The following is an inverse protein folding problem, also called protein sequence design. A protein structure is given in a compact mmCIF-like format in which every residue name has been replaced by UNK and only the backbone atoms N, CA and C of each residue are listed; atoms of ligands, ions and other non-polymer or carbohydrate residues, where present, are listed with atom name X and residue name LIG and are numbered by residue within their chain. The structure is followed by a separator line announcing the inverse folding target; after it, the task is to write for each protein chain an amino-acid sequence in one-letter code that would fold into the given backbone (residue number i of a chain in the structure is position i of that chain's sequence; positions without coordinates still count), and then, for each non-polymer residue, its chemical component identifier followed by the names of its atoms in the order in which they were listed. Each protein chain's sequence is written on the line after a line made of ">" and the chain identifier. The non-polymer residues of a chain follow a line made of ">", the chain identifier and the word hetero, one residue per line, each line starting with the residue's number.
data_IF_580767236891
#
_entry.id   IF_580767236891
#
_cell.length_a   1.000
_cell.length_b   1.000
_cell.length_c   1.000
_cell.angle_alpha   90.00
_cell.angle_beta   90.00
_cell.angle_gamma   90.00
#
_symmetry.space_group_name_H-M   'P 1'
#
loop_
_entity.id
_entity.type
_entity.pdbx_description
1 polymer ?
#
# COMPACT_ATOMS: atom_id res chain seq x y z
N UNK A 1 19.34 -29.79 -9.12
CA UNK A 1 18.61 -28.17 -9.39
C UNK A 1 18.68 -27.17 -8.65
N UNK A 2 19.25 -26.07 -9.74
CA UNK A 2 20.05 -25.03 -8.71
C UNK A 2 18.94 -24.08 -7.92
N UNK A 3 19.04 -23.38 -7.79
CA UNK A 3 18.49 -22.24 -6.53
C UNK A 3 17.29 -21.45 -6.81
N UNK A 4 15.79 -21.75 -6.52
CA UNK A 4 15.48 -20.38 -6.74
C UNK A 4 15.26 -19.16 -5.66
N UNK A 5 15.53 -18.02 -5.98
CA UNK A 5 16.23 -17.11 -5.52
C UNK A 5 14.69 -16.00 -5.50
N UNK A 6 13.93 -15.54 -4.58
CA UNK A 6 13.08 -14.58 -4.11
C UNK A 6 13.58 -13.30 -3.15
N UNK A 7 13.41 -11.96 -3.65
CA UNK A 7 13.99 -10.90 -3.10
C UNK A 7 12.73 -10.52 -2.45
N UNK A 8 12.82 -10.39 -1.06
CA UNK A 8 11.85 -9.12 -0.63
C UNK A 8 10.79 -10.28 0.53
N UNK A 9 10.30 -10.85 1.64
CA UNK A 9 9.58 -11.32 1.98
C UNK A 9 7.79 -10.75 2.38
N UNK A 10 7.44 -10.06 1.40
CA UNK A 10 5.76 -8.78 1.36
C UNK A 10 5.41 -9.77 0.84
N UNK A 11 4.24 -9.53 0.62
CA UNK A 11 2.95 -10.64 0.10
C UNK A 11 3.53 -10.95 -1.07
N UNK A 12 4.15 -10.64 -2.38
CA UNK A 12 4.29 -10.61 -3.67
C UNK A 12 5.32 -11.74 -2.94
N UNK A 13 6.59 -11.12 -2.90
CA UNK A 13 7.48 -12.45 -2.27
C UNK A 13 6.90 -13.51 -1.91
N UNK A 14 6.30 -13.32 -0.58
CA UNK A 14 5.89 -14.76 0.22
C UNK A 14 4.72 -15.51 -0.75
N UNK A 15 4.01 -14.98 -1.12
CA UNK A 15 3.03 -15.76 -2.25
C UNK A 15 3.30 -16.44 -3.17
N UNK A 16 4.30 -16.11 -3.57
CA UNK A 16 5.04 -16.75 -4.99
C UNK A 16 6.26 -17.43 -4.37
N UNK A 17 6.44 -17.66 -3.37
CA UNK A 17 7.41 -18.68 -2.72
C UNK A 17 6.76 -20.09 -2.21
N UNK A 18 5.69 -19.39 -1.19
CA UNK A 18 4.09 -20.57 -0.93
C UNK A 18 3.76 -21.19 -2.05
N UNK A 19 3.79 -21.19 -3.36
CA UNK A 19 3.17 -21.67 -4.56
C UNK A 19 3.83 -22.38 -5.47
N UNK A 20 5.71 -21.50 -5.39
CA UNK A 20 6.21 -22.57 -5.94
C UNK A 20 6.49 -23.77 -5.10
N UNK A 21 6.64 -23.85 -3.91
CA UNK A 21 7.01 -25.02 -3.07
C UNK A 21 5.72 -25.68 -2.98
N UNK A 22 4.72 -25.47 -2.85
CA UNK A 22 3.45 -26.12 -3.08
C UNK A 22 3.23 -26.83 -4.23
N UNK A 23 2.98 -25.93 -5.36
CA UNK A 23 3.03 -26.52 -6.57
C UNK A 23 3.56 -27.29 -7.66
N UNK A 24 5.02 -26.52 -7.64
CA UNK A 24 5.70 -27.23 -8.16
C UNK A 24 6.80 -28.35 -7.25
N UNK A 25 7.07 -28.19 -6.22
CA UNK A 25 7.69 -28.91 -5.35
C UNK A 25 9.24 -28.76 -5.20
N UNK A 26 9.32 -27.18 -5.58
CA UNK A 26 10.92 -26.48 -5.63
C UNK A 26 11.39 -26.02 -4.56
N UNK A 27 12.74 -25.97 -4.07
CA UNK A 27 13.00 -25.18 -2.90
C UNK A 27 13.44 -23.69 -3.23
N UNK A 28 13.20 -22.74 -2.32
CA UNK A 28 13.28 -21.69 -2.24
C UNK A 28 14.04 -20.63 -1.02
N UNK A 29 14.74 -20.18 -1.70
CA UNK A 29 15.76 -19.04 -0.70
C UNK A 29 14.49 -17.93 -0.48
N UNK A 30 14.20 -16.91 0.22
CA UNK A 30 14.25 -15.47 0.48
C UNK A 30 15.08 -14.66 0.96
N UNK A 31 15.84 -13.59 0.29
CA UNK A 31 16.71 -12.83 0.58
C UNK A 31 16.09 -11.81 1.12
N UNK A 32 16.05 -11.44 2.54
CA UNK A 32 15.05 -10.23 3.40
C UNK A 32 15.72 -9.53 4.04
N UNK A 33 15.94 -8.01 3.33
CA UNK A 33 16.77 -7.04 3.71
C UNK A 33 16.58 -6.35 5.26
N UNK A 34 15.24 -6.62 5.98
CA UNK A 34 15.30 -6.49 7.45
C UNK A 34 15.50 -7.76 8.19
N UNK A 35 15.28 -7.24 9.29
CA UNK A 35 15.29 -7.65 10.35
C UNK A 35 14.29 -8.82 10.61
N UNK A 36 12.99 -8.97 9.76
CA UNK A 36 11.85 -9.16 10.28
C UNK A 36 10.86 -9.38 8.43
N UNK A 37 10.53 -10.52 8.31
CA UNK A 37 9.43 -11.20 7.37
C UNK A 37 8.10 -9.55 7.34
N UNK A 38 7.38 -9.75 6.45
CA UNK A 38 5.92 -9.84 6.06
C UNK A 38 6.43 -8.34 5.77
N UNK A 39 7.00 -7.48 4.57
CA UNK A 39 7.40 -6.07 4.01
C UNK A 39 7.08 -5.15 4.95
N UNK A 40 6.06 -4.23 4.63
CA UNK A 40 5.44 -3.10 4.58
C UNK A 40 4.40 -3.59 5.77
N UNK A 41 4.27 -4.91 5.47
CA UNK A 41 2.84 -5.49 6.88
C UNK A 41 3.19 -6.02 7.94
N UNK A 42 4.92 -5.24 8.34
CA UNK A 42 5.11 -5.90 9.48
C UNK A 42 4.67 -5.74 10.77
N UNK A 43 3.91 -5.95 11.67
CA UNK A 43 3.52 -5.60 12.79
C UNK A 43 3.77 -6.29 14.23
N UNK A 44 4.16 -5.93 14.83
CA UNK A 44 3.92 -6.17 16.44
C UNK A 44 3.76 -5.47 17.56
N UNK A 45 3.39 -6.50 19.12
CA UNK A 45 3.50 -6.14 19.79
C UNK A 45 4.11 -4.93 21.25
N UNK A 46 3.78 -4.24 20.97
CA UNK A 46 4.17 -2.91 22.02
C UNK A 46 4.31 -3.50 23.24
N UNK A 47 5.24 -2.75 24.77
CA UNK A 47 5.44 -3.50 25.64
C UNK A 47 3.84 -2.96 26.41
N UNK A 48 3.07 -2.79 25.74
CA UNK A 48 1.19 -2.42 26.85
C UNK A 48 0.36 -3.24 26.48
N UNK A 49 0.76 -4.45 24.91
CA UNK A 49 -0.20 -5.06 24.72
C UNK A 49 -0.88 -4.54 23.30
N UNK A 50 -0.35 -3.45 23.08
CA UNK A 50 -0.78 -2.74 21.86
C UNK A 50 -0.36 -3.39 20.58
N UNK A 51 -0.61 -3.53 19.63
CA UNK A 51 -0.34 -4.58 18.27
C UNK A 51 -0.34 -3.32 17.18
N UNK A 52 0.82 -2.87 16.83
CA UNK A 52 1.22 -1.75 16.71
C UNK A 52 1.66 -2.12 15.04
N UNK A 53 1.47 -1.81 14.04
CA UNK A 53 2.07 -1.67 12.27
C UNK A 53 2.55 -0.47 12.21
N UNK A 54 4.08 -1.22 11.63
CA UNK A 54 5.03 -0.44 11.83
C UNK A 54 5.35 0.50 10.66
N UNK A 55 4.73 0.21 9.45
CA UNK A 55 4.87 1.03 8.26
C UNK A 55 3.63 1.70 7.94
N UNK A 56 2.78 1.93 8.79
CA UNK A 56 1.46 2.79 8.98
C UNK A 56 0.29 1.52 9.05
N UNK A 57 -0.86 1.85 8.98
CA UNK A 57 -2.39 1.31 8.91
C UNK A 57 -2.35 0.49 7.40
N UNK A 58 -3.04 -0.97 7.54
CA UNK A 58 -3.24 -1.24 6.43
C UNK A 58 -4.18 -2.01 6.82
N UNK A 59 -5.15 -1.91 6.05
CA UNK A 59 -6.29 -2.94 5.73
C UNK A 59 -6.38 -3.67 4.76
N UNK A 60 -6.88 -5.16 5.20
CA UNK A 60 -7.08 -6.27 3.76
C UNK A 60 -8.44 -5.78 3.43
N UNK A 61 -8.85 -5.15 1.83
CA UNK A 61 -10.26 -4.84 1.90
C UNK A 61 -10.16 -5.17 -0.14
N UNK A 62 -10.92 -5.97 -0.31
CA UNK A 62 -11.38 -6.58 -1.67
C UNK A 62 -12.61 -6.90 -2.41
N UNK A 63 -12.86 -6.97 -3.70
CA UNK A 63 -14.18 -7.30 -4.26
C UNK A 63 -14.46 -9.01 -4.57
N UNK A 64 -12.79 -9.43 -4.17
CA UNK A 64 -12.46 -10.76 -4.90
C UNK A 64 -12.68 -11.67 -3.91
N UNK A 65 -13.05 -12.38 -3.05
CA UNK A 65 -13.58 -13.86 -2.23
C UNK A 65 -12.46 -14.65 -2.44
N UNK A 66 -12.02 -14.59 -3.09
CA UNK A 66 -10.98 -15.57 -3.71
C UNK A 66 -9.65 -15.20 -2.77
N UNK A 67 -9.45 -13.64 -2.49
CA UNK A 67 -8.13 -12.98 -2.14
C UNK A 67 -8.53 -13.62 -0.61
N UNK A 68 -9.68 -13.64 -0.03
CA UNK A 68 -9.31 -13.61 1.24
C UNK A 68 -9.64 -15.50 1.38
N UNK A 69 -10.42 -15.91 0.87
CA UNK A 69 -10.31 -17.52 0.68
C UNK A 69 -8.75 -17.95 0.77
N UNK A 70 -7.89 -17.32 0.04
CA UNK A 70 -6.26 -17.51 -0.07
C UNK A 70 -5.87 -17.42 1.35
N UNK A 71 -5.72 -16.45 2.14
CA UNK A 71 -5.62 -16.02 3.15
C UNK A 71 -6.29 -16.38 4.35
N UNK A 72 -7.41 -17.19 4.34
CA UNK A 72 -7.85 -18.22 5.26
C UNK A 72 -7.40 -19.08 5.72
N UNK A 73 -6.61 -19.78 4.17
CA UNK A 73 -5.84 -20.64 4.87
C UNK A 73 -4.54 -20.52 5.67
N UNK A 74 -4.27 -19.38 6.20
CA UNK A 74 -3.30 -18.86 7.22
C UNK A 74 -3.08 -17.99 8.20
N UNK A 75 -4.48 -17.76 8.25
CA UNK A 75 -4.70 -16.63 9.33
C UNK A 75 -6.59 -16.98 9.33
N UNK A 76 -6.84 -16.15 10.66
CA UNK A 76 -8.19 -16.48 11.01
C UNK A 76 -8.54 -14.76 10.53
N UNK A 77 -9.07 -14.46 10.18
CA UNK A 77 -9.73 -12.97 9.68
C UNK A 77 -11.00 -12.87 10.38
N UNK A 78 -11.08 -11.68 11.05
CA UNK A 78 -11.88 -10.74 11.61
C UNK A 78 -12.91 -9.80 10.34
N UNK A 79 -13.76 -9.85 10.34
CA UNK A 79 -14.67 -8.55 9.51
C UNK A 79 -14.84 -7.11 10.01
N UNK A 80 -13.62 -5.95 9.47
CA UNK A 80 -13.36 -4.93 9.95
C UNK A 80 -13.61 -3.68 8.90
N UNK A 81 -14.60 -2.77 9.52
CA UNK A 81 -14.94 -1.70 8.56
C UNK A 81 -14.32 -0.81 8.85
N UNK A 82 -13.07 -0.21 8.82
CA UNK A 82 -12.63 0.90 8.96
C UNK A 82 -12.84 2.10 8.97
N UNK A 83 -12.89 2.83 9.76
CA UNK A 83 -13.45 4.55 9.79
C UNK A 83 -11.90 5.22 9.52
N UNK A 84 -12.42 6.38 8.53
CA UNK A 84 -11.69 7.55 8.59
C UNK A 84 -12.35 8.80 8.26
N UNK A 85 -12.14 10.30 9.40
CA UNK A 85 -12.33 10.83 9.38
C UNK A 85 -11.17 12.06 8.92
N UNK A 86 -11.78 13.09 8.29
CA UNK A 86 -11.13 14.63 8.23
C UNK A 86 -11.31 15.45 9.23
N UNK A 87 -9.92 15.56 9.67
CA UNK A 87 -10.36 16.78 10.77
C UNK A 87 -10.10 18.40 9.88
N UNK A 88 -11.11 19.08 9.68
CA UNK A 88 -11.29 20.32 8.97
C UNK A 88 -11.87 21.27 9.52
N UNK A 89 -11.60 22.26 9.87
CA UNK A 89 -11.94 23.93 10.55
C UNK A 89 -11.97 23.82 12.17
N UNK A 90 -11.40 22.62 12.36
CA UNK A 90 -12.07 22.26 13.99
C UNK A 90 -12.50 21.10 14.23
N UNK A 91 -13.72 20.51 13.20
CA UNK A 91 -14.59 19.51 12.79
C UNK A 91 -13.72 18.02 12.44
N UNK A 92 -14.47 17.37 13.10
CA UNK A 92 -14.48 15.78 12.47
C UNK A 92 -15.23 15.71 11.68
N UNK A 93 -14.79 15.68 10.07
CA UNK A 93 -15.96 15.58 8.98
C UNK A 93 -16.15 14.20 8.47
N UNK A 94 -16.84 13.38 7.62
CA UNK A 94 -16.76 11.95 7.18
C UNK A 94 -16.34 11.78 6.06
N UNK A 95 -15.04 11.28 5.95
CA UNK A 95 -14.00 10.92 4.70
C UNK A 95 -14.25 9.29 4.44
N UNK A 96 -14.33 8.75 3.47
CA UNK A 96 -14.29 9.58 2.09
C UNK A 96 -15.88 10.56 1.88
N UNK A 97 -15.43 11.74 1.07
CA UNK A 97 -16.37 12.98 1.65
C UNK A 97 -17.92 11.99 0.37
N UNK A 98 -18.89 12.47 1.14
CA UNK A 98 -20.26 12.14 0.69
C UNK A 98 -21.28 12.78 1.36
N UNK A 99 -22.60 12.27 1.17
CA UNK A 99 -23.74 13.09 1.62
C UNK A 99 -23.90 13.99 3.07
N UNK A 100 -22.96 12.96 4.15
CA UNK A 100 -23.07 13.41 5.29
C UNK A 100 -21.66 14.95 5.50
N UNK A 101 -20.71 14.10 4.52
CA UNK A 101 -19.56 15.51 4.53
C UNK A 101 -20.50 16.95 4.29
N UNK A 102 -21.65 16.66 2.84
CA UNK A 102 -21.97 17.94 3.00
C UNK A 102 -22.93 18.92 4.03
N UNK A 103 -23.50 17.91 4.97
CA UNK A 103 -24.75 18.44 5.85
C UNK A 103 -23.60 18.50 6.95
N UNK A 104 -22.42 17.91 7.16
CA UNK A 104 -21.26 18.51 8.61
C UNK A 104 -20.34 20.07 8.04
N UNK A 105 -20.22 20.44 6.72
CA UNK A 105 -19.54 21.60 6.42
C UNK A 105 -20.45 22.71 6.35
N UNK A 106 -21.88 21.86 5.78
CA UNK A 106 -22.58 23.61 5.27
C UNK A 106 -23.86 23.74 6.06
N UNK A 107 -24.38 22.44 7.24
CA UNK A 107 -25.16 22.79 8.41
C UNK A 107 -26.42 22.31 7.60
N UNK A 108 -27.70 21.96 8.66
CA UNK A 108 -28.72 21.91 8.06
C UNK A 108 -29.49 22.76 6.87
N UNK A 109 -29.30 24.19 7.05
CA UNK A 109 -30.23 25.20 6.65
C UNK A 109 -29.61 24.84 4.77
N UNK A 110 -28.41 24.96 4.47
CA UNK A 110 -27.70 25.41 2.96
C UNK A 110 -27.51 23.99 2.59
N UNK A 111 -27.20 22.34 3.80
CA UNK A 111 -27.12 21.61 3.37
C UNK A 111 -28.34 20.76 2.12
N UNK A 112 -29.36 20.62 2.47
CA UNK A 112 -31.01 20.08 1.57
C UNK A 112 -30.91 20.82 0.39
N UNK A 113 -30.89 21.50 -0.13
CA UNK A 113 -30.75 22.45 -1.17
C UNK A 113 -29.92 21.68 -2.21
N UNK A 114 -28.34 21.70 -1.69
CA UNK A 114 -27.77 21.44 -2.66
C UNK A 114 -27.50 19.86 -2.67
N UNK A 115 -28.01 18.82 -1.69
CA UNK A 115 -27.86 17.70 -1.81
C UNK A 115 -29.00 17.26 -2.56
N UNK A 116 -30.03 17.94 -3.29
CA UNK A 116 -31.31 17.64 -4.29
C UNK A 116 -30.84 17.73 -5.62
N UNK A 117 -30.05 18.75 -5.16
CA UNK A 117 -29.17 19.56 -6.90
C UNK A 117 -28.18 18.18 -7.39
N UNK A 118 -27.07 18.04 -5.92
CA UNK A 118 -26.10 17.00 -6.49
C UNK A 118 -27.10 15.32 -6.95
N UNK A 119 -27.78 15.04 -6.27
CA UNK A 119 -28.50 13.93 -6.81
C UNK A 119 -29.48 14.18 -8.50
N UNK A 120 -29.25 15.28 -8.58
CA UNK A 120 -30.10 15.29 -9.73
C UNK A 120 -29.12 15.56 -10.93
N UNK A 121 -27.69 16.25 -10.78
CA UNK A 121 -27.15 16.65 -11.76
C UNK A 121 -26.52 15.52 -11.63
N UNK A 122 -25.92 14.42 -11.05
CA UNK A 122 -25.12 13.15 -10.79
C UNK A 122 -25.79 11.54 -10.43
N UNK A 123 -26.87 11.93 -11.17
CA UNK A 123 -27.96 10.73 -11.18
C UNK A 123 -27.32 9.36 -11.58
N UNK A 124 -27.57 8.26 -10.98
CA UNK A 124 -27.12 7.32 -11.14
C UNK A 124 -25.66 7.17 -11.32
N UNK A 125 -24.60 7.80 -10.96
CA UNK A 125 -23.13 8.01 -10.45
C UNK A 125 -23.15 7.78 -8.86
N UNK A 126 -22.16 6.86 -8.62
CA UNK A 126 -21.86 6.28 -7.34
C UNK A 126 -20.42 7.05 -6.92
N UNK A 127 -20.24 7.67 -7.36
CA UNK A 127 -18.93 8.44 -7.42
C UNK A 127 -18.82 9.97 -8.05
N UNK A 128 -18.21 10.99 -7.88
CA UNK A 128 -18.13 11.88 -8.66
C UNK A 128 -16.73 12.78 -8.09
N UNK A 129 -15.34 12.68 -9.38
CA UNK A 129 -14.55 13.51 -9.26
C UNK A 129 -14.63 14.85 -8.68
N UNK A 130 -13.92 15.75 -7.48
CA UNK A 130 -14.08 16.65 -7.03
C UNK A 130 -13.83 17.66 -7.87
N UNK A 131 -12.60 17.45 -8.99
CA UNK A 131 -12.93 18.85 -10.24
C UNK A 131 -14.01 18.80 -11.66
N UNK A 132 -14.57 17.60 -11.27
CA UNK A 132 -16.06 17.73 -11.93
C UNK A 132 -17.02 18.94 -10.76
N UNK A 133 -17.05 18.40 -9.74
CA UNK A 133 -18.12 19.59 -8.90
C UNK A 133 -17.32 20.99 -8.79
N UNK A 134 -16.11 21.18 -8.69
CA UNK A 134 -15.69 22.47 -9.30
C UNK A 134 -16.01 23.42 -10.25
N UNK A 135 -15.68 22.76 -11.82
CA UNK A 135 -16.20 22.84 -12.94
C UNK A 135 -17.28 22.76 -13.71
N UNK A 136 -18.74 22.44 -12.22
CA UNK A 136 -19.67 22.26 -12.60
C UNK A 136 -20.80 23.75 -12.88
N UNK A 137 -21.75 24.01 -13.97
CA UNK A 137 -22.56 24.40 -14.21
C UNK A 137 -23.20 25.27 -12.78
N UNK A 138 -23.58 24.46 -12.33
CA UNK A 138 -24.66 24.92 -11.14
C UNK A 138 -23.76 25.82 -10.51
N UNK A 139 -23.62 26.66 -9.86
CA UNK A 139 -22.99 27.87 -9.13
C UNK A 139 -23.02 26.95 -7.75
N UNK A 140 -23.83 26.44 -7.27
CA UNK A 140 -24.04 26.25 -5.81
C UNK A 140 -23.42 24.57 -5.69
N UNK A 141 -23.23 23.97 -6.99
CA UNK A 141 -21.93 22.94 -6.77
C UNK A 141 -20.66 23.42 -6.87
N UNK A 142 -20.38 24.31 -7.88
CA UNK A 142 -19.34 24.60 -7.77
C UNK A 142 -18.35 25.30 -7.14
N UNK A 143 -19.31 26.05 -6.14
CA UNK A 143 -19.10 26.63 -5.17
C UNK A 143 -18.60 25.45 -3.66
N UNK A 144 -19.92 24.40 -3.98
CA UNK A 144 -19.35 23.48 -3.02
C UNK A 144 -18.06 22.36 -3.19
N UNK A 145 -18.22 22.10 -4.12
CA UNK A 145 -16.74 21.95 -5.13
C UNK A 145 -15.30 22.52 -4.67
N UNK A 146 -14.88 23.62 -5.01
CA UNK A 146 -14.30 24.70 -4.78
C UNK A 146 -14.32 24.89 -3.50
N UNK A 147 -14.89 24.83 -2.41
CA UNK A 147 -14.83 24.85 -0.95
C UNK A 147 -13.91 23.44 -0.45
N UNK A 148 -14.60 22.23 -1.06
CA UNK A 148 -14.37 20.77 -1.12
C UNK A 148 -12.40 20.88 -1.29
N UNK A 149 -12.50 21.28 -2.33
CA UNK A 149 -11.24 21.22 -2.77
C UNK A 149 -10.24 21.73 -2.37
N UNK A 150 -10.12 23.04 -1.97
CA UNK A 150 -9.52 24.49 -0.61
C UNK A 150 -9.33 23.89 0.06
N UNK A 151 -10.19 23.24 1.08
CA UNK A 151 -9.99 22.69 2.11
C UNK A 151 -9.60 21.32 2.78
N UNK A 152 -9.64 20.27 1.51
CA UNK A 152 -9.46 19.19 1.97
C UNK A 152 -8.46 17.85 0.71
N UNK A 153 -8.62 18.71 -0.42
CA UNK A 153 -7.56 18.72 -1.56
C UNK A 153 -6.08 18.76 -1.64
N UNK A 154 -6.26 20.09 -1.62
CA UNK A 154 -5.29 21.12 -2.87
C UNK A 154 -3.87 20.83 -1.44
N UNK A 155 -3.71 21.05 -0.23
CA UNK A 155 -2.97 21.30 1.04
C UNK A 155 -2.41 19.19 1.74
N UNK A 156 -3.44 19.00 1.37
CA UNK A 156 -3.52 17.48 1.67
C UNK A 156 -2.37 16.32 0.51
N UNK A 157 -2.96 16.58 -0.74
CA UNK A 157 -2.22 16.29 -1.82
C UNK A 157 -0.65 16.57 -2.26
N UNK A 158 -0.56 17.96 -1.92
CA UNK A 158 0.95 18.40 -2.24
C UNK A 158 1.77 18.06 -1.16
N UNK A 159 0.81 17.73 -0.23
CA UNK A 159 1.96 17.04 1.22
C UNK A 159 2.08 15.34 0.91
N UNK A 160 1.33 15.01 0.38
CA UNK A 160 1.77 13.66 0.48
C UNK A 160 2.12 13.26 -0.97
N UNK A 161 2.19 14.19 -2.10
CA UNK A 161 3.21 13.33 -2.92
C UNK A 161 4.37 14.64 -3.26
N UNK A 162 4.36 15.14 -2.35
CA UNK A 162 5.60 16.54 -2.14
C UNK A 162 5.52 17.27 -3.48
N UNK A 163 4.75 17.49 -4.23
CA UNK A 163 4.36 18.47 -5.47
C UNK A 163 3.65 19.75 -5.32
N UNK A 164 3.64 20.68 -5.79
CA UNK A 164 3.15 21.80 -5.71
C UNK A 164 1.21 21.92 -5.95
N UNK A 165 0.86 22.71 -5.63
CA UNK A 165 -0.41 22.34 -5.51
C UNK A 165 -1.21 22.56 -7.46
N UNK A 166 -0.50 23.28 -7.80
CA UNK A 166 -0.46 23.51 -8.56
C UNK A 166 0.06 23.03 -10.55
N UNK A 167 1.06 21.82 -9.56
CA UNK A 167 1.00 20.97 -10.59
C UNK A 167 0.66 19.60 -10.45
N UNK A 168 -0.46 19.48 -9.28
CA UNK A 168 -1.59 18.26 -9.12
C UNK A 168 -1.59 17.87 -10.51
N UNK A 169 -1.43 16.42 -10.90
CA UNK A 169 -1.95 15.54 -11.95
C UNK A 169 -3.92 15.67 -11.23
N UNK A 170 -4.86 16.14 -12.38
CA UNK A 170 -5.96 15.11 -12.50
C UNK A 170 -6.25 13.76 -11.85
N UNK A 171 -5.23 13.02 -12.81
CA UNK A 171 -5.28 11.50 -12.34
C UNK A 171 -4.58 11.48 -10.58
N UNK A 172 -4.34 11.79 -9.89
CA UNK A 172 -3.99 11.97 -8.47
C UNK A 172 -5.44 12.67 -7.64
N UNK A 173 -5.95 13.62 -8.22
CA UNK A 173 -7.30 14.42 -7.53
C UNK A 173 -8.25 13.11 -7.93
N UNK A 174 -8.52 12.43 -8.70
CA UNK A 174 -9.78 11.35 -8.77
C UNK A 174 -9.52 10.39 -8.35
N UNK A 175 -8.51 9.86 -7.51
CA UNK A 175 -8.46 8.63 -6.87
C UNK A 175 -9.04 8.61 -5.47
N UNK A 176 -9.56 10.16 -5.08
CA UNK A 176 -10.68 10.37 -4.04
C UNK A 176 -11.41 11.08 -4.51
N UNK A 177 -12.24 10.46 -4.56
CA UNK A 177 -13.69 11.21 -5.50
C UNK A 177 -14.88 11.06 -4.03
N UNK A 178 -15.49 11.98 -4.17
CA UNK A 178 -16.91 12.39 -3.22
C UNK A 178 -18.01 11.40 -3.39
N UNK A 179 -18.11 10.44 -2.91
CA UNK A 179 -19.63 9.27 -2.61
C UNK A 179 -20.70 9.75 -3.21
N UNK A 180 -21.47 9.40 -4.02
CA UNK A 180 -23.07 10.10 -4.16
C UNK A 180 -24.30 9.46 -3.13
N UNK A 181 -23.84 8.59 -1.85
CA UNK A 181 -24.15 8.51 -1.30
C UNK A 181 -23.91 8.81 0.44
N UNK A 182 -25.02 8.04 1.08
CA UNK A 182 -24.16 8.36 3.11
C UNK A 182 -23.32 7.02 3.20
N UNK A 183 -22.62 6.37 2.36
CA UNK A 183 -22.04 5.29 3.11
C UNK A 183 -20.18 5.55 3.71
N UNK A 184 -20.58 5.68 5.11
CA UNK A 184 -19.44 6.09 6.02
C UNK A 184 -17.71 5.25 6.08
N UNK A 185 -18.45 3.96 5.76
CA UNK A 185 -16.94 3.01 5.41
C UNK A 185 -15.95 4.06 4.71
N UNK A 186 -14.62 3.60 5.03
CA UNK A 186 -13.44 3.99 4.73
C UNK A 186 -12.94 3.76 3.16
N UNK A 187 -13.59 2.63 2.70
CA UNK A 187 -13.47 1.90 1.74
C UNK A 187 -14.42 1.11 1.25
N UNK A 188 -15.04 2.15 0.30
CA UNK A 188 -16.06 0.81 -0.33
C UNK A 188 -15.82 -0.24 -0.96
N UNK A 189 -15.52 -1.34 0.15
CA UNK A 189 -15.17 -2.78 -0.61
C UNK A 189 -16.43 -4.00 0.09
N UNK A 190 -16.26 -5.18 -0.63
CA UNK A 190 -17.08 -5.90 -0.24
C UNK A 190 -16.97 -6.86 0.94
N UNK A 191 -15.25 -6.98 0.85
CA UNK A 191 -14.60 -7.91 2.00
C UNK A 191 -13.83 -6.71 2.58
N UNK A 192 -13.82 -6.86 3.60
CA UNK A 192 -12.80 -5.98 4.71
C UNK A 192 -12.87 -6.72 6.28
N UNK A 193 -11.08 -6.61 5.98
CA UNK A 193 -10.92 -8.08 7.18
C UNK A 193 -9.43 -7.54 7.97
N UNK A 194 -9.44 -7.92 8.83
CA UNK A 194 -7.70 -8.05 9.59
C UNK A 194 -7.67 -9.04 10.22
N UNK A 195 -6.14 -9.94 10.40
CA UNK A 195 -6.01 -10.88 10.63
C UNK A 195 -6.31 -10.44 12.24
N UNK A 196 -7.04 -11.75 12.80
CA UNK A 196 -7.05 -11.62 14.39
C UNK A 196 -5.53 -11.70 15.09
N UNK A 197 -4.65 -12.09 14.77
CA UNK A 197 -3.04 -11.89 15.27
C UNK A 197 -2.23 -11.22 14.83
N UNK A 198 -2.68 -10.36 13.86
CA UNK A 198 -2.00 -9.18 13.09
C UNK A 198 -1.43 -9.94 11.75
N UNK A 199 -0.74 -9.18 10.66
CA UNK A 199 -0.07 -9.91 9.81
C UNK A 199 1.30 -10.30 9.64
N UNK A 200 1.90 -9.93 10.44
CA UNK A 200 3.06 -10.93 10.60
C UNK A 200 2.90 -12.67 11.24
N UNK A 201 2.15 -12.57 11.93
CA UNK A 201 1.43 -13.93 12.37
C UNK A 201 1.17 -15.17 11.48
N UNK A 202 0.14 -14.00 9.96
CA UNK A 202 -0.14 -14.22 8.70
C UNK A 202 0.83 -15.08 7.67
N UNK A 203 2.27 -13.93 7.71
CA UNK A 203 3.39 -14.44 6.94
C UNK A 203 4.17 -15.64 7.60
N UNK A 204 4.12 -15.03 9.22
CA UNK A 204 4.97 -16.80 9.57
C UNK A 204 4.25 -17.86 9.08
N UNK A 205 2.62 -17.94 9.29
CA UNK A 205 1.74 -19.36 8.57
C UNK A 205 2.17 -19.66 7.18
N UNK A 206 2.21 -18.24 6.63
CA UNK A 206 2.23 -18.26 4.55
C UNK A 206 3.90 -19.05 4.34
N UNK A 207 4.64 -18.50 5.23
CA UNK A 207 6.16 -18.97 4.79
C UNK A 207 6.31 -20.06 5.88
N UNK A 208 5.64 -20.93 6.56
CA UNK A 208 5.89 -21.93 7.30
C UNK A 208 5.76 -23.02 6.39
N UNK A 209 6.97 -23.79 6.07
CA UNK A 209 6.89 -24.68 4.54
C UNK A 209 9.29 -25.09 5.25
N UNK A 210 8.96 -26.36 4.88
CA UNK A 210 10.28 -27.18 5.20
C UNK A 210 11.30 -26.65 3.68
N UNK A 211 10.60 -26.37 2.80
CA UNK A 211 11.12 -25.63 1.31
C UNK A 211 11.48 -24.18 1.06
N UNK A 212 11.07 -23.69 2.40
CA UNK A 212 11.34 -22.13 2.33
C UNK A 212 12.63 -21.76 3.22
N UNK A 213 13.50 -21.77 2.49
CA UNK A 213 14.52 -20.98 3.39
C UNK A 213 14.57 -19.17 3.78
N UNK A 214 14.37 -19.02 4.65
CA UNK A 214 14.69 -17.59 4.83
C UNK A 214 15.79 -16.77 5.43
N UNK A 215 16.47 -15.67 4.66
CA UNK A 215 17.30 -14.93 5.40
C UNK A 215 17.30 -13.65 5.46
N UNK A 216 17.03 -13.25 6.52
CA UNK A 216 16.88 -11.94 7.17
C UNK A 216 18.20 -11.08 7.19
N UNK A 217 18.33 -9.76 7.25
CA UNK A 217 19.06 -9.08 7.52
C UNK A 217 20.09 -9.15 6.03
N UNK A 218 19.93 -9.61 5.52
CA UNK A 218 20.23 -9.80 4.01
C UNK A 218 20.21 -9.44 2.80
N UNK A 219 21.15 -8.19 2.62
CA UNK A 219 20.81 -7.38 1.30
C UNK A 219 20.80 -8.17 -0.39
N UNK A 220 19.93 -8.25 -0.89
CA UNK A 220 20.23 -9.26 -1.81
C UNK A 220 21.18 -8.83 -3.64
N UNK A 221 21.24 -7.46 -3.32
CA UNK A 221 21.85 -6.68 -3.81
C UNK A 221 23.40 -6.76 -3.51
N UNK A 222 23.84 -7.59 -2.08
CA UNK A 222 25.13 -7.86 -2.27
C UNK A 222 25.11 -9.48 -2.86
N UNK A 223 24.41 -9.83 -2.88
CA UNK A 223 24.21 -11.36 -3.57
C UNK A 223 24.15 -11.79 -5.18
N UNK A 224 23.56 -11.11 -5.20
CA UNK A 224 22.72 -11.05 -6.88
C UNK A 224 23.81 -10.31 -7.70
N UNK A 225 24.35 -11.13 -9.07
CA UNK A 225 25.37 -10.49 -10.14
C UNK A 225 24.75 -10.52 -11.36
N UNK A 226 24.84 -9.41 -12.15
CA UNK A 226 24.57 -9.80 -13.39
C UNK A 226 25.24 -9.80 -14.22
N UNK A 227 24.60 -10.93 -14.95
CA UNK A 227 26.07 -11.80 -15.76
C UNK A 227 25.52 -11.34 -17.08
N UNK A 228 25.99 -10.36 -17.62
CA UNK A 228 25.52 -10.04 -19.14
C UNK A 228 26.04 -10.94 -20.33
N UNK A 229 27.39 -12.00 -19.77
CA UNK A 229 27.71 -12.43 -21.01
C UNK A 229 26.73 -14.01 -21.00
N UNK A 230 26.12 -14.55 -19.82
CA UNK A 230 25.21 -16.15 -19.99
C UNK A 230 23.77 -15.62 -20.23
N UNK A 231 23.60 -13.70 -20.27
CA UNK A 231 21.76 -13.86 -20.02
C UNK A 231 21.38 -13.74 -18.72
N UNK A 232 21.75 -14.24 -17.74
CA UNK A 232 21.36 -14.53 -16.42
C UNK A 232 22.03 -13.62 -14.82
N UNK A 233 20.95 -13.85 -14.30
CA UNK A 233 21.18 -13.47 -12.89
C UNK A 233 21.70 -14.97 -12.17
N UNK A 234 22.86 -14.51 -11.25
CA UNK A 234 24.07 -15.31 -10.61
C UNK A 234 23.80 -14.97 -8.97
N UNK A 235 23.85 -15.78 -8.00
CA UNK A 235 23.61 -15.91 -6.58
C UNK A 235 24.65 -16.49 -6.27
N UNK A 236 25.98 -15.61 -5.21
CA UNK A 236 27.13 -16.07 -4.68
C UNK A 236 28.02 -16.68 -5.76
N UNK A 237 27.95 -15.82 -7.12
CA UNK A 237 28.91 -16.48 -8.41
C UNK A 237 28.25 -17.97 -8.95
N UNK A 238 26.90 -18.22 -8.65
CA UNK A 238 26.53 -19.33 -9.13
C UNK A 238 25.20 -19.25 -9.61
N UNK A 239 25.11 -19.93 -10.95
CA UNK A 239 23.68 -19.92 -11.76
C UNK A 239 22.41 -20.46 -11.05
N UNK A 240 22.06 -19.78 -10.52
CA UNK A 240 20.18 -19.93 -10.25
C UNK A 240 19.03 -19.51 -11.11
N UNK A 241 18.23 -20.66 -10.88
CA UNK A 241 16.97 -21.38 -11.99
C UNK A 241 16.15 -19.87 -12.58
N UNK A 242 15.47 -19.14 -11.78
CA UNK A 242 14.65 -18.17 -11.44
C UNK A 242 15.11 -17.34 -9.86
N UNK A 243 15.13 -15.97 -10.76
CA UNK A 243 15.42 -15.11 -9.75
C UNK A 243 13.65 -13.78 -9.80
N UNK A 244 13.17 -14.17 -8.64
CA UNK A 244 12.23 -12.81 -8.36
C UNK A 244 12.06 -11.99 -7.17
N UNK A 245 12.44 -10.88 -7.94
CA UNK A 245 12.74 -9.18 -7.46
C UNK A 245 11.13 -8.52 -7.16
N UNK A 246 11.31 -8.29 -5.76
CA UNK A 246 10.73 -7.73 -5.46
C UNK A 246 10.59 -5.78 -4.75
N UNK A 247 12.06 -5.93 -5.36
CA UNK A 247 12.45 -4.27 -4.38
C UNK A 247 12.23 -3.23 -5.30
N UNK A 248 13.29 -1.93 -5.46
CA UNK A 248 13.19 -1.29 -6.45
C UNK A 248 14.16 -1.35 -7.59
N UNK A 249 13.67 -1.32 -8.50
CA UNK A 249 14.10 -1.86 -9.75
C UNK A 249 15.86 -0.83 -10.02
N UNK A 250 15.37 0.12 -10.30
CA UNK A 250 16.52 0.70 -9.95
C UNK A 250 18.00 0.53 -9.04
N UNK A 251 17.58 0.07 -7.94
CA UNK A 251 18.35 0.24 -7.33
C UNK A 251 19.20 -1.70 -7.83
N UNK A 252 18.77 -2.45 -8.28
CA UNK A 252 18.91 -3.62 -9.22
C UNK A 252 20.17 -3.60 -10.09
N UNK A 253 20.01 -2.32 -10.43
CA UNK A 253 20.53 -1.54 -11.88
C UNK A 253 21.59 -1.05 -11.51
N UNK A 254 22.05 -0.55 -10.38
CA UNK A 254 22.99 0.19 -9.69
C UNK A 254 22.06 2.01 -9.83
N UNK A 255 21.15 2.12 -10.09
CA UNK A 255 20.90 3.18 -10.61
C UNK A 255 21.28 3.74 -12.12
N UNK A 256 22.06 2.95 -12.94
CA UNK A 256 22.60 3.41 -14.26
C UNK A 256 21.50 4.45 -14.82
N UNK A 257 20.71 4.38 -15.14
CA UNK A 257 19.27 5.46 -15.51
C UNK A 257 19.10 6.59 -14.64
N UNK A 258 19.72 6.41 -13.54
CA UNK A 258 18.74 7.90 -12.39
C UNK A 258 17.93 6.84 -11.26
N UNK A 259 17.72 7.67 -10.62
CA UNK A 259 17.20 6.98 -9.49
C UNK A 259 15.80 7.11 -9.97
N UNK A 260 15.11 6.30 -9.55
CA UNK A 260 12.99 6.38 -10.05
C UNK A 260 12.70 7.19 -8.22
N UNK A 261 11.55 7.92 -8.29
CA UNK A 261 11.49 8.76 -7.13
C UNK A 261 10.18 7.93 -6.50
N UNK A 262 10.05 7.65 -5.27
CA UNK A 262 9.51 7.16 -4.28
C UNK A 262 9.03 8.22 -3.30
N UNK A 263 8.25 7.96 -2.80
CA UNK A 263 7.39 8.82 -1.49
C UNK A 263 7.67 7.62 -0.08
N UNK A 264 8.11 8.77 0.93
CA UNK A 264 8.47 7.96 2.36
C UNK A 264 7.59 8.13 3.46
N UNK A 265 7.40 8.00 4.62
CA UNK A 265 6.94 8.39 5.79
C UNK A 265 8.12 8.54 7.14
N UNK A 266 7.80 9.24 7.72
CA UNK A 266 8.25 9.18 9.24
C UNK A 266 7.35 8.99 10.11
N UNK A 267 7.05 7.70 10.65
CA UNK A 267 5.87 7.82 11.78
C UNK A 267 6.51 7.28 13.18
N UNK A 268 5.44 8.71 13.86
CA UNK A 268 5.59 9.15 15.03
C UNK A 268 4.69 8.25 15.99
N UNK A 269 5.31 7.74 17.42
CA UNK A 269 4.72 6.82 17.76
C UNK A 269 4.47 7.34 18.92
N UNK A 270 2.93 8.25 19.78
CA UNK A 270 2.62 8.22 21.03
C UNK A 270 2.08 7.30 21.61
N UNK A 271 2.15 6.83 23.11
CA UNK A 271 1.47 6.34 23.81
C UNK A 271 0.59 7.14 24.63
N UNK A 272 -0.87 6.60 25.12
CA UNK A 272 -1.09 7.82 25.81
C UNK A 272 -2.29 6.57 27.00
N UNK A 273 -2.44 6.90 28.26
CA UNK A 273 -2.87 6.25 29.10
C UNK A 273 -4.81 6.52 29.27
N UNK A 274 -5.00 6.09 28.04
CA UNK A 274 -6.72 6.08 28.07
C UNK A 274 -6.66 4.74 26.80
N UNK A 275 -7.93 4.54 26.99
CA UNK A 275 -8.18 3.35 26.31
C UNK A 275 -8.97 3.52 24.80
N UNK A 276 -9.16 5.12 24.64
CA UNK A 276 -9.57 5.54 23.03
C UNK A 276 -9.11 7.14 23.23
N UNK A 277 -8.79 7.32 22.30
CA UNK A 277 -8.02 9.17 22.27
C UNK A 277 -8.89 9.20 20.56
N UNK A 278 -8.47 8.74 19.77
CA UNK A 278 -9.37 8.96 18.38
C UNK A 278 -10.83 9.36 18.25
N UNK A 279 -12.02 9.85 17.98
CA UNK A 279 -13.14 9.15 17.33
C UNK A 279 -13.36 8.36 16.72
N UNK A 280 -12.30 7.78 15.62
CA UNK A 280 -11.92 6.64 14.59
C UNK A 280 -10.44 6.12 14.82
N UNK A 281 -10.67 5.45 14.04
CA UNK A 281 -9.13 4.43 13.67
C UNK A 281 -8.40 5.53 12.87
N UNK A 282 -8.70 6.49 12.29
CA UNK A 282 -7.60 7.52 11.56
C UNK A 282 -8.86 8.42 11.33
N UNK A 283 -7.42 9.41 11.30
CA UNK A 283 -8.17 10.89 11.38
C UNK A 283 -7.01 11.88 10.28
N UNK A 284 -7.41 11.92 9.30
CA UNK A 284 -6.90 12.91 8.31
C UNK A 284 -7.06 14.42 8.51
N UNK A 285 -5.60 15.35 8.21
CA UNK A 285 -5.35 15.92 8.36
C UNK A 285 -5.28 17.31 7.31
N UNK A 286 -5.94 17.74 6.41
CA UNK A 286 -5.58 18.03 4.90
C UNK A 286 -5.10 19.64 5.65
N UNK A 287 -5.61 20.21 6.57
CA UNK A 287 -5.06 21.86 6.92
C UNK A 287 -3.98 21.84 7.68
N UNK A 288 -3.48 20.67 7.81
CA UNK A 288 -1.65 21.31 8.71
C UNK A 288 -0.48 21.03 8.07
N UNK A 289 0.48 21.54 8.09
CA UNK A 289 1.90 21.89 7.39
C UNK A 289 2.46 20.50 7.26
N UNK A 290 2.33 19.86 8.08
CA UNK A 290 3.71 18.87 7.92
C UNK A 290 3.17 17.48 8.11
N UNK A 291 1.97 16.69 9.34
CA UNK A 291 1.18 15.72 8.92
C UNK A 291 0.13 15.32 8.11
N UNK A 292 -0.19 13.67 7.93
CA UNK A 292 -0.79 13.55 6.85
C UNK A 292 -2.31 13.32 7.42
N UNK A 293 -1.83 11.98 8.74
CA UNK A 293 -3.27 11.56 9.29
C UNK A 293 -2.27 10.77 10.59
N UNK A 294 -3.33 10.36 11.45
CA UNK A 294 -3.02 9.63 12.74
C UNK A 294 -3.99 8.59 12.63
N UNK A 295 -3.53 7.52 13.09
CA UNK A 295 -3.91 6.01 13.02
C UNK A 295 -4.30 5.58 14.59
N UNK A 296 -5.28 5.28 15.55
CA UNK A 296 -5.17 5.00 16.50
C UNK A 296 -5.39 2.80 16.50
N UNK A 297 -4.07 2.24 16.98
CA UNK A 297 -3.95 1.21 16.88
C UNK A 297 -4.61 0.16 17.25
N UNK A 298 -5.20 0.62 18.73
CA UNK A 298 -6.10 -0.08 19.69
C UNK A 298 -7.87 -0.57 19.48
N UNK A 299 -7.90 0.46 18.55
CA UNK A 299 -9.22 0.18 17.47
C UNK A 299 -9.26 -0.57 16.46
N UNK A 300 -8.19 -1.61 16.26
CA UNK A 300 -7.74 -2.04 15.01
C UNK A 300 -7.54 -3.50 15.45
N UNK A 301 -7.42 -3.90 16.86
CA UNK A 301 -7.37 -5.38 17.00
C UNK A 301 -8.57 -5.78 17.35
N UNK A 302 -8.04 -7.42 17.20
CA UNK A 302 -9.85 -7.65 17.28
C UNK A 302 -10.02 -7.92 18.94
N UNK A 303 -8.46 -8.16 20.08
CA UNK A 303 -9.12 -8.59 20.90
C UNK A 303 -8.13 -7.76 21.53
N UNK A 304 -8.43 -6.31 22.29
CA UNK A 304 -7.61 -5.45 22.96
C UNK A 304 -7.99 -5.07 24.91
N UNK A 305 -8.78 -7.07 25.18
CA UNK A 305 -8.54 -6.61 26.55
C UNK A 305 -7.65 -6.88 28.16
N UNK A 306 -6.35 -7.16 26.95
CA UNK A 306 -5.03 -7.07 27.47
C UNK A 306 -4.31 -6.19 27.52
N UNK A 307 -4.78 -5.15 26.34
CA UNK A 307 -3.93 -3.55 26.43
C UNK A 307 -4.17 -3.12 27.25
N UNK A 308 -2.83 -2.32 27.70
CA UNK A 308 -2.73 -1.00 28.31
C UNK A 308 -2.76 0.32 27.78
N UNK A 309 -3.82 1.32 28.11
CA UNK A 309 -3.81 2.40 27.06
C UNK A 309 -4.21 2.29 25.28
N UNK A 310 -3.51 3.60 24.98
CA UNK A 310 -3.90 3.19 23.38
C UNK A 310 -2.86 3.66 23.04
N UNK A 311 -1.56 3.83 21.35
CA UNK A 311 -0.93 4.12 20.67
C UNK A 311 -1.59 5.03 19.50
N UNK A 312 -0.88 6.07 19.32
CA UNK A 312 -1.08 6.71 18.04
C UNK A 312 0.13 6.80 17.18
N UNK A 313 -0.39 6.59 16.32
CA UNK A 313 0.74 6.72 15.10
C UNK A 313 0.55 8.07 13.97
N UNK A 314 0.91 8.87 13.98
CA UNK A 314 1.27 10.37 13.33
C UNK A 314 2.56 10.18 12.08
N UNK A 315 1.57 10.93 10.66
CA UNK A 315 2.40 9.84 9.88
C UNK A 315 2.86 11.39 9.11
N UNK A 316 3.89 11.31 8.70
CA UNK A 316 4.96 12.80 8.03
C UNK A 316 5.46 12.45 6.75
N UNK A 317 4.69 12.83 5.71
CA UNK A 317 5.48 12.79 4.62
C UNK A 317 6.49 12.63 4.33
N UNK A 318 7.52 12.18 3.27
CA UNK A 318 9.02 12.75 3.07
C UNK A 318 9.01 12.03 2.08
N UNK A 319 10.16 12.49 0.75
CA UNK A 319 10.86 12.02 -0.35
C UNK A 319 11.46 10.75 0.37
N UNK A 320 11.50 10.05 -0.54
CA UNK A 320 12.52 8.88 -0.39
C UNK A 320 13.96 8.90 -0.51
N UNK A 321 14.82 8.75 0.44
CA UNK A 321 16.14 8.54 0.77
C UNK A 321 17.35 7.79 1.22
N UNK A 322 17.20 6.74 0.10
CA UNK A 322 18.30 5.19 1.47
C UNK A 322 19.19 6.07 2.18
N UNK A 323 19.68 7.01 2.28
CA UNK A 323 20.77 7.25 2.90
C UNK A 323 20.29 7.73 4.22
N UNK A 324 19.32 8.25 4.13
CA UNK A 324 18.92 9.07 5.03
C UNK A 324 18.31 8.11 6.47
N UNK A 325 18.47 8.86 7.67
CA UNK A 325 17.98 8.31 8.76
C UNK A 325 16.46 8.41 8.96
N UNK A 326 15.66 9.03 8.07
CA UNK A 326 14.35 9.13 7.86
C UNK A 326 13.89 9.07 6.67
N UNK A 327 13.07 8.33 6.31
CA UNK A 327 12.60 8.69 4.63
C UNK A 327 13.30 8.01 4.02
N UNK A 328 14.18 6.53 4.26
CA UNK A 328 14.87 5.39 3.98
C UNK A 328 14.06 4.39 3.49
N UNK A 329 12.48 4.63 3.62
CA UNK A 329 11.63 3.24 3.08
C UNK A 329 10.79 3.49 1.88
N UNK A 330 11.28 3.23 1.04
CA UNK A 330 10.05 3.10 -0.06
C UNK A 330 8.84 2.56 -0.24
N UNK A 331 7.57 3.84 -0.29
CA UNK A 331 6.34 3.31 0.49
C UNK A 331 5.52 3.47 -1.37
N UNK A 332 5.66 4.39 -1.97
CA UNK A 332 4.90 4.83 -3.28
C UNK A 332 5.57 5.33 -4.22
N UNK A 333 5.56 4.41 -5.51
CA UNK A 333 6.13 4.75 -6.47
C UNK A 333 5.55 6.61 -6.83
N UNK A 334 5.98 7.76 -7.32
CA UNK A 334 6.12 8.94 -8.06
C UNK A 334 5.69 8.46 -9.54
N UNK A 335 4.83 8.11 -10.01
CA UNK A 335 4.18 8.44 -11.28
C UNK A 335 4.16 9.72 -12.15
N UNK A 336 5.23 9.68 -12.71
CA UNK A 336 5.28 11.19 -13.71
C UNK A 336 5.90 10.56 -15.36
N UNK A 337 5.48 11.25 -15.95
CA UNK A 337 5.95 10.99 -17.61
C UNK A 337 7.50 10.63 -17.48
N UNK A 338 8.18 11.45 -17.10
CA UNK A 338 9.77 11.21 -17.13
C UNK A 338 9.96 9.90 -16.08
N UNK A 339 9.74 9.57 -14.88
CA UNK A 339 9.70 8.62 -14.28
C UNK A 339 9.44 7.43 -15.12
N UNK A 340 8.17 7.35 -15.55
CA UNK A 340 7.75 6.08 -16.52
C UNK A 340 8.82 5.96 -18.04
N UNK A 341 9.08 7.18 -18.39
CA UNK A 341 10.25 6.98 -19.73
C UNK A 341 11.66 6.31 -18.78
N UNK A 342 11.98 7.07 -17.58
CA UNK A 342 13.46 5.93 -17.12
C UNK A 342 12.97 4.86 -16.84
N UNK A 343 11.89 4.09 -16.13
CA UNK A 343 11.32 2.67 -15.96
C UNK A 343 11.20 1.99 -17.10
N UNK A 344 10.65 2.36 -18.07
CA UNK A 344 10.86 1.75 -19.35
C UNK A 344 12.62 1.45 -19.75
N UNK A 345 13.68 2.33 -19.20
CA UNK A 345 14.89 2.25 -19.48
C UNK A 345 15.39 0.69 -18.97
N UNK A 346 14.44 0.73 -17.21
CA UNK A 346 15.05 -0.13 -16.80
C UNK A 346 14.18 -1.50 -17.46
N UNK A 347 12.91 -1.63 -17.74
CA UNK A 347 13.03 -2.81 -18.12
C UNK A 347 13.27 -3.43 -19.54
N UNK A 348 13.96 -2.70 -20.10
CA UNK A 348 14.91 -3.27 -21.13
C UNK A 348 16.08 -3.95 -20.63
N UNK A 349 16.68 -3.11 -19.78
CA UNK A 349 17.53 -4.31 -18.88
C UNK A 349 16.90 -5.64 -18.52
N UNK A 350 16.12 -5.43 -17.86
CA UNK A 350 15.10 -7.10 -17.59
C UNK A 350 15.17 -8.12 -18.08
N UNK A 351 14.78 -7.20 -19.93
CA UNK A 351 14.52 -8.51 -21.24
C UNK A 351 15.65 -8.79 -21.00
N UNK A 352 16.82 -8.57 -20.59
CA UNK A 352 18.47 -8.73 -21.36
C UNK A 352 18.31 -10.35 -20.40
N UNK A 353 18.00 -10.35 -18.99
CA UNK A 353 18.32 -11.57 -18.13
C UNK A 353 16.56 -12.72 -18.75
N UNK A 354 16.50 -14.02 -18.95
CA UNK A 354 15.88 -14.61 -18.63
C UNK A 354 15.53 -15.43 -17.46
N UNK A 355 16.14 -15.19 -16.45
CA UNK A 355 15.29 -15.83 -15.57
C UNK A 355 15.34 -14.87 -14.30
N UNK A 356 15.16 -13.91 -14.99
CA UNK A 356 14.76 -12.68 -13.90
C UNK A 356 13.05 -12.03 -14.36
N UNK A 357 12.55 -12.42 -13.16
CA UNK A 357 10.86 -12.11 -13.14
C UNK A 357 10.62 -10.69 -12.14
N UNK A 358 10.06 -9.60 -12.14
CA UNK A 358 9.74 -8.77 -11.25
C UNK A 358 8.13 -8.92 -10.52
N UNK A 359 8.00 -8.46 -9.86
CA UNK A 359 6.71 -9.19 -8.65
C UNK A 359 6.32 -7.56 -7.87
N UNK A 360 5.53 -7.32 -7.81
CA UNK A 360 5.54 -6.14 -6.98
C UNK A 360 5.31 -4.76 -6.86
N UNK A 361 4.75 -3.87 -5.90
CA UNK A 361 4.87 -2.44 -6.36
C UNK A 361 5.99 -1.73 -6.13
N UNK A 362 7.07 -2.46 -5.90
CA UNK A 362 8.67 -1.08 -5.96
C UNK A 362 9.38 -1.48 -7.28
N UNK A 363 9.05 -2.92 -7.54
CA UNK A 363 9.61 -4.08 -9.01
C UNK A 363 8.95 -3.29 -10.65
N UNK A 364 7.93 -3.29 -10.00
CA UNK A 364 6.86 -2.75 -11.63
C UNK A 364 6.53 -1.60 -11.66
N UNK A 365 7.27 -0.61 -10.54
CA UNK A 365 7.21 1.04 -10.57
C UNK A 365 5.45 1.26 -10.74
N UNK A 366 4.63 0.55 -10.14
CA UNK A 366 2.98 0.59 -9.40
C UNK A 366 2.73 1.07 -8.34
N UNK A 367 1.52 1.90 -8.18
CA UNK A 367 0.99 1.99 -6.90
C UNK A 367 -0.17 0.65 -7.59
N UNK A 368 0.07 -0.22 -5.85
CA UNK A 368 -0.72 -1.30 -5.41
C UNK A 368 -1.36 -1.27 -4.23
N UNK A 369 -2.60 -1.34 -4.15
CA UNK A 369 -3.38 -1.88 -2.56
C UNK A 369 -2.61 -3.26 -2.53
N UNK A 370 -3.28 -3.46 -1.34
CA UNK A 370 -2.56 -5.06 -0.87
C UNK A 370 -3.63 -5.93 -1.11
N UNK A 371 -4.58 -6.03 -1.88
CA UNK A 371 -5.29 -7.01 -2.72
C UNK A 371 -4.89 -7.37 -3.63
N UNK A 372 -4.53 -6.11 -5.01
CA UNK A 372 -4.30 -5.82 -5.98
C UNK A 372 -2.47 -7.05 -6.10
N UNK A 373 -1.65 -6.35 -5.11
CA UNK A 373 -0.23 -6.97 -4.63
C UNK A 373 -0.69 -8.70 -4.59
N UNK A 374 -1.72 -8.86 -3.89
CA UNK A 374 -1.85 -10.65 -3.46
C UNK A 374 -2.90 -11.04 -4.68
N UNK A 375 -3.56 -10.19 -5.36
CA UNK A 375 -4.16 -11.12 -6.72
C UNK A 375 -2.87 -11.08 -7.62
N UNK A 376 -2.41 -10.06 -8.01
CA UNK A 376 -1.03 -10.00 -9.11
C UNK A 376 -0.21 -10.94 -8.74
N UNK A 377 0.41 -11.27 -7.33
CA UNK A 377 1.28 -12.27 -6.99
C UNK A 377 0.63 -14.04 -7.83
N UNK A 378 -1.05 -13.68 -7.03
CA UNK A 378 -1.26 -15.66 -7.31
C UNK A 378 -1.74 -15.67 -8.53
N UNK A 379 -1.54 -14.26 -9.67
CA UNK A 379 -1.62 -14.58 -11.37
C UNK A 379 -0.02 -14.77 -11.99
N UNK A 380 0.27 -14.35 -11.15
CA UNK A 380 1.77 -14.03 -11.94
C UNK A 380 2.55 -15.37 -11.97
N UNK A 381 2.39 -16.09 -10.58
CA UNK A 381 2.96 -17.58 -10.40
C UNK A 381 2.70 -18.25 -11.98
N UNK A 382 1.60 -18.23 -12.54
CA UNK A 382 1.31 -18.90 -14.02
C UNK A 382 2.81 -18.77 -14.99
N UNK A 383 3.20 -17.66 -15.35
CA UNK A 383 4.44 -16.78 -15.81
C UNK A 383 5.91 -17.98 -15.59
N UNK A 384 5.69 -17.91 -14.10
CA UNK A 384 7.43 -18.13 -12.95
C UNK A 384 6.98 -20.39 -13.45
N UNK A 385 5.73 -20.88 -13.38
CA UNK A 385 5.41 -22.01 -13.16
C UNK A 385 5.88 -22.14 -14.93
N UNK A 386 5.14 -21.77 -16.21
CA UNK A 386 5.45 -21.75 -17.31
C UNK A 386 7.27 -21.81 -17.60
N UNK A 387 8.07 -21.04 -16.99
CA UNK A 387 9.31 -20.95 -16.83
C UNK A 387 10.28 -21.42 -16.69
N UNK A 388 9.84 -22.35 -15.24
CA UNK A 388 10.58 -23.08 -14.51
C UNK A 388 10.50 -24.60 -14.89
N UNK A 389 8.82 -25.24 -15.64
CA UNK A 389 8.10 -26.63 -16.25
C UNK A 389 9.61 -26.63 -17.22
N UNK A 390 9.92 -25.85 -18.39
CA UNK A 390 10.80 -25.43 -19.46
C UNK A 390 12.07 -25.72 -19.04
N UNK A 391 12.40 -25.05 -17.96
CA UNK A 391 14.14 -25.57 -17.44
C UNK A 391 14.25 -26.93 -17.20
N UNK A 392 12.94 -27.57 -16.78
CA UNK A 392 12.70 -28.85 -16.24
C UNK A 392 12.91 -29.81 -17.61
N UNK A 393 12.73 -29.70 -18.65
CA UNK A 393 12.40 -30.52 -19.78
C UNK A 393 12.97 -30.63 -21.01
N UNK A 394 13.92 -29.36 -20.75
CA UNK A 394 15.35 -29.09 -21.82
C UNK A 394 16.85 -29.04 -21.30
#
# INVERSE_FOLDING_TARGET
>A
MNRIIIVGSGFSGSILARKIVEELNRPVTILEKRSHIGGNMYDKYDKNGILIQKYGPHFLNTDHYYVIEYLQQFARLFPHNAKLLSFIDGNYVQLPFNFTTVQQLLGAKQSGPLLEKLRAAFKGRDRVPVLELVKHSDSEISAYGTLLFEKAYRTYTSKMWGIQPEEIDQYVLDRVPMAMNYDERYLNKDFQYLPEEGFTKLFEKLLEHPDIEICLNTDALEHLELDRYDHIIRCDGKPVDCVVYTGAIDELFGCKYGTLPYRSLDIRYTWYDKESVLPCEIISYPQTSDCTRSTEYRKMMFDSSRARGSVIATEYPLNYDPAAEKGNIPYYPVVTEESRARYQMYLREVSEYENLFLCGRLAEFRYYNMDICIEHALQYFENIRVYLEKKTHG
#
